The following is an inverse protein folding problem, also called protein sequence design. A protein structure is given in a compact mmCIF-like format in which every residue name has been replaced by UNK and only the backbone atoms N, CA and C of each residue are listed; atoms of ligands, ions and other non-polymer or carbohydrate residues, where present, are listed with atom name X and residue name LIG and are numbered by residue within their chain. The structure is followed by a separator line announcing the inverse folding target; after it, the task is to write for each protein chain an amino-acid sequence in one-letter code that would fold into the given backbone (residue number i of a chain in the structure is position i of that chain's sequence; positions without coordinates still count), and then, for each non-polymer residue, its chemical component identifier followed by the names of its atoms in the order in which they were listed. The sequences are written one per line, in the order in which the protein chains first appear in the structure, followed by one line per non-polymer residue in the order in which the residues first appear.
data_IF_583142986621
#
_entry.id   IF_583142986621
#
_cell.length_a   1.000
_cell.length_b   1.000
_cell.length_c   1.000
_cell.angle_alpha   90.00
_cell.angle_beta   90.00
_cell.angle_gamma   90.00
#
_symmetry.space_group_name_H-M   'P 1'
#
loop_
_entity.id
_entity.type
_entity.pdbx_description
1 polymer ?
#
# COMPACT_ATOMS: atom_id res chain seq x y z
N UNK A 1 8.23 11.73 -5.79
CA UNK A 1 8.64 11.64 -4.26
C UNK A 1 7.73 12.39 -3.46
N UNK A 2 7.48 11.77 -2.66
CA UNK A 2 6.48 11.56 -1.28
C UNK A 2 6.80 13.44 -0.55
N UNK A 3 7.93 13.31 -0.37
CA UNK A 3 9.10 14.58 0.66
C UNK A 3 8.27 15.77 -0.01
N UNK A 4 7.79 16.11 -1.34
CA UNK A 4 7.77 17.31 -1.92
C UNK A 4 6.30 17.95 -2.31
N UNK A 5 5.30 16.85 -1.45
CA UNK A 5 4.16 16.80 -1.90
C UNK A 5 3.40 17.85 -0.66
N UNK A 6 3.80 18.18 0.42
CA UNK A 6 3.20 19.05 1.39
C UNK A 6 2.58 18.34 2.42
N UNK A 7 2.89 16.83 2.67
CA UNK A 7 1.49 15.92 3.15
C UNK A 7 2.13 16.14 4.73
N UNK A 8 1.43 16.85 5.64
CA UNK A 8 1.12 16.86 6.98
C UNK A 8 1.96 15.61 7.65
N UNK A 9 2.63 16.10 8.56
CA UNK A 9 3.50 14.46 9.62
C UNK A 9 3.15 13.47 9.76
N UNK A 10 1.74 13.87 10.33
CA UNK A 10 0.67 12.95 10.92
C UNK A 10 0.66 11.54 9.64
N UNK A 11 0.74 11.89 8.79
CA UNK A 11 0.34 10.82 7.63
C UNK A 11 1.50 9.93 7.18
N UNK A 12 2.44 10.33 7.96
CA UNK A 12 3.76 9.53 7.57
C UNK A 12 3.61 7.95 8.14
N UNK A 13 3.27 7.69 9.11
CA UNK A 13 2.96 6.78 9.81
C UNK A 13 2.28 5.60 8.81
N UNK A 14 1.03 6.28 8.96
CA UNK A 14 0.23 5.48 8.04
C UNK A 14 0.64 4.83 6.28
N UNK A 15 1.32 6.32 5.84
CA UNK A 15 2.15 5.59 4.83
C UNK A 15 3.21 4.74 4.55
N UNK A 16 4.24 4.91 6.00
CA UNK A 16 5.18 3.67 5.89
C UNK A 16 4.51 2.66 5.86
N UNK A 17 3.30 2.52 7.25
CA UNK A 17 2.62 1.41 7.34
C UNK A 17 2.10 0.64 6.35
N UNK A 18 1.81 1.35 5.39
CA UNK A 18 0.31 1.00 4.17
C UNK A 18 1.86 0.72 2.96
N UNK A 19 3.10 1.59 2.80
CA UNK A 19 4.06 0.98 2.26
C UNK A 19 4.59 -0.70 2.56
N UNK A 20 4.95 -0.93 3.73
CA UNK A 20 4.97 -2.09 4.01
C UNK A 20 4.64 -3.13 3.75
N UNK A 21 2.97 -2.71 4.02
CA UNK A 21 1.66 -3.57 4.10
C UNK A 21 1.65 -4.06 2.30
N UNK A 22 1.71 -3.09 1.34
CA UNK A 22 2.11 -3.42 0.01
C UNK A 22 3.03 -4.42 -0.55
N UNK A 23 4.85 -4.01 0.27
CA UNK A 23 5.71 -4.47 -0.12
C UNK A 23 5.88 -6.10 0.47
N UNK A 24 5.39 -6.31 1.65
CA UNK A 24 5.28 -7.49 1.85
C UNK A 24 4.40 -8.51 1.65
N UNK A 25 3.26 -8.21 0.64
CA UNK A 25 1.96 -8.28 -0.33
C UNK A 25 1.89 -8.96 -1.52
N UNK A 26 2.78 -8.20 -2.18
CA UNK A 26 3.44 -8.00 -3.39
C UNK A 26 4.10 -9.21 -4.09
N UNK A 27 3.65 -9.63 -4.89
CA UNK A 27 5.03 -10.16 -5.73
C UNK A 27 6.37 -9.70 -5.77
N UNK A 28 7.86 -10.29 -5.92
CA UNK A 28 8.71 -9.18 -6.17
C UNK A 28 9.55 -10.57 -7.14
N UNK A 29 10.53 -9.43 -7.51
CA UNK A 29 11.58 -10.12 -8.58
C UNK A 29 12.30 -10.62 -7.62
N UNK A 30 12.71 -10.59 -6.42
CA UNK A 30 13.68 -10.87 -5.50
C UNK A 30 13.63 -12.57 -4.91
N UNK A 31 12.58 -12.70 -4.77
CA UNK A 31 11.90 -14.09 -4.44
C UNK A 31 12.14 -15.10 -5.89
N UNK A 32 12.08 -16.00 -5.42
CA UNK A 32 11.83 -17.65 -6.58
C UNK A 32 10.39 -17.40 -7.03
N UNK A 33 10.53 -17.86 -8.11
CA UNK A 33 8.98 -17.71 -9.06
C UNK A 33 8.07 -16.38 -8.67
N UNK A 34 8.78 -15.17 -8.18
CA UNK A 34 8.27 -14.01 -8.28
C UNK A 34 6.88 -13.86 -6.82
N UNK A 35 7.33 -14.62 -6.01
CA UNK A 35 6.72 -14.31 -5.06
C UNK A 35 6.37 -13.58 -3.77
N UNK A 36 5.53 -13.64 -2.95
CA UNK A 36 5.64 -12.24 -2.56
C UNK A 36 6.23 -12.90 -0.91
N UNK A 37 6.55 -11.85 -0.43
CA UNK A 37 7.44 -11.88 1.24
C UNK A 37 6.44 -12.83 1.92
N UNK A 38 5.55 -12.26 2.54
CA UNK A 38 4.40 -12.89 3.28
C UNK A 38 4.29 -14.57 2.29
N UNK A 39 3.77 -14.76 1.42
CA UNK A 39 3.85 -15.75 0.82
C UNK A 39 5.42 -17.13 1.33
N UNK A 40 6.12 -16.77 1.05
CA UNK A 40 7.39 -17.26 1.36
C UNK A 40 8.08 -17.44 2.94
N UNK A 41 7.38 -16.76 3.60
CA UNK A 41 8.02 -16.47 4.98
C UNK A 41 6.40 -16.90 6.17
N UNK A 42 5.48 -16.97 5.76
CA UNK A 42 4.64 -17.27 6.73
C UNK A 42 3.21 -18.22 6.14
N UNK A 43 2.89 -17.94 5.04
CA UNK A 43 1.66 -19.00 5.06
C UNK A 43 1.66 -19.84 4.26
N UNK A 44 2.44 -19.86 2.92
CA UNK A 44 2.45 -20.70 1.66
C UNK A 44 1.31 -20.47 0.77
N UNK A 45 0.56 -19.30 1.08
CA UNK A 45 -0.46 -18.95 0.02
C UNK A 45 0.28 -17.58 -0.26
N UNK A 46 -0.13 -17.28 -1.51
CA UNK A 46 -0.24 -15.47 -1.88
C UNK A 46 -1.61 -15.24 -1.16
N UNK A 47 -1.60 -13.55 -0.66
CA UNK A 47 -2.20 -13.09 -0.21
C UNK A 47 -3.25 -12.32 -1.05
N UNK A 48 -4.64 -11.51 -1.21
CA UNK A 48 -4.90 -10.74 -2.24
C UNK A 48 -4.79 -9.76 -1.70
N UNK A 49 -4.64 -9.47 -3.63
CA UNK A 49 -4.36 -7.79 -3.53
C UNK A 49 -5.63 -7.02 -4.05
N UNK A 50 -6.79 -7.53 -4.03
CA UNK A 50 -8.19 -6.85 -4.04
C UNK A 50 -8.47 -5.74 -3.62
N UNK A 51 -7.70 -5.40 -2.21
CA UNK A 51 -8.00 -4.83 -1.66
C UNK A 51 -6.83 -3.56 -1.21
N UNK A 52 -5.82 -3.64 -2.44
CA UNK A 52 -4.74 -2.35 -2.54
C UNK A 52 -5.27 -1.79 -3.48
N UNK A 53 -5.23 -0.34 -3.32
CA UNK A 53 -5.91 0.67 -3.83
C UNK A 53 -4.98 0.94 -4.67
N UNK A 54 -5.14 1.16 -6.17
CA UNK A 54 -4.04 1.66 -6.81
C UNK A 54 -4.36 3.27 -7.09
N UNK A 55 -2.60 3.40 -6.83
CA UNK A 55 -2.46 5.26 -7.69
C UNK A 55 -3.45 5.97 -8.56
N UNK A 56 -4.11 6.58 -8.20
CA UNK A 56 -5.43 7.15 -9.42
C UNK A 56 -6.66 6.71 -8.67
N UNK A 57 -6.81 5.70 -8.39
CA UNK A 57 -8.62 5.32 -8.06
C UNK A 57 -9.59 6.04 -7.69
N UNK A 58 -11.11 6.67 -7.86
CA UNK A 58 -11.68 7.69 -7.66
C UNK A 58 -11.38 7.50 -5.93
N UNK A 59 -11.56 8.33 -5.20
CA UNK A 59 -11.41 8.84 -4.22
C UNK A 59 -12.58 9.83 -3.17
N UNK A 60 -13.52 9.63 -2.61
CA UNK A 60 -14.63 10.34 -2.17
C UNK A 60 -14.29 11.07 -1.20
N UNK A 61 -14.42 12.63 -1.66
CA UNK A 61 -13.17 13.74 -0.67
C UNK A 61 -14.64 14.05 -0.32
N UNK A 62 -14.71 14.19 1.45
CA UNK A 62 -15.46 14.47 2.01
C UNK A 62 -15.55 16.37 1.45
N UNK A 63 -16.97 17.12 1.14
CA UNK A 63 -17.25 18.34 0.82
C UNK A 63 -17.79 18.62 1.90
N UNK A 64 -18.06 19.84 2.62
CA UNK A 64 -18.39 20.36 3.65
C UNK A 64 -19.67 20.75 2.90
N UNK A 65 -20.92 20.34 3.63
CA UNK A 65 -22.37 20.74 3.17
C UNK A 65 -22.72 22.44 3.13
N UNK A 66 -22.19 22.78 4.51
CA UNK A 66 -22.11 24.41 4.43
C UNK A 66 -20.97 25.63 3.55
N UNK A 67 -20.31 25.18 3.11
CA UNK A 67 -19.22 25.55 2.42
C UNK A 67 -19.83 25.65 0.77
#
# INVERSE_FOLDING_TARGET
MVFACGLLLRFWGDAAQYAAYILNRAPTNSNSGRVSPLKVVLTGKSPPLGEIVVFGSPCPVYRDPHK
#
